data_IF_200521687063
#
_entry.id   IF_200521687063
#
_cell.length_a   1.000
_cell.length_b   1.000
_cell.length_c   1.000
_cell.angle_alpha   90.00
_cell.angle_beta   90.00
_cell.angle_gamma   90.00
#
_symmetry.space_group_name_H-M   'P 1'
#
loop_
_entity.id
_entity.type
_entity.pdbx_description
1 polymer ?
#
# COMPACT_ATOMS: atom_id res chain seq x y z
N UNK A 1 2.46 12.45 -30.23
CA UNK A 1 3.17 12.28 -29.23
C UNK A 1 4.59 12.30 -29.76
N UNK A 2 5.33 12.94 -29.29
CA UNK A 2 6.86 12.90 -29.69
C UNK A 2 7.54 12.45 -28.38
N UNK A 3 8.33 11.90 -28.51
CA UNK A 3 9.41 10.66 -27.81
C UNK A 3 10.94 10.37 -28.15
N UNK A 4 11.87 10.26 -27.29
CA UNK A 4 13.20 9.62 -27.39
C UNK A 4 13.30 8.65 -27.05
N UNK A 5 13.57 7.90 -27.97
CA UNK A 5 14.23 6.64 -27.36
C UNK A 5 15.47 5.93 -27.47
N UNK A 6 15.77 5.16 -26.63
CA UNK A 6 17.36 5.49 -26.26
C UNK A 6 17.83 3.41 -25.94
N UNK A 7 18.77 3.19 -26.44
CA UNK A 7 19.11 1.39 -26.39
C UNK A 7 20.35 1.46 -26.50
N UNK A 8 21.38 0.80 -25.48
CA UNK A 8 23.00 0.60 -25.84
C UNK A 8 23.93 2.00 -26.17
N UNK A 9 23.63 3.27 -25.53
CA UNK A 9 24.39 4.73 -25.76
C UNK A 9 23.84 5.34 -27.01
N UNK A 10 22.70 5.00 -27.77
CA UNK A 10 21.97 5.05 -29.28
C UNK A 10 20.65 5.92 -28.56
N UNK A 11 19.93 6.96 -29.08
CA UNK A 11 18.86 7.49 -29.47
C UNK A 11 18.49 8.12 -30.38
N UNK A 12 17.26 8.14 -30.76
CA UNK A 12 16.37 8.38 -31.81
C UNK A 12 15.20 9.09 -31.64
N UNK A 13 14.91 9.91 -32.27
CA UNK A 13 13.82 11.45 -32.54
C UNK A 13 12.99 10.54 -32.80
N UNK A 14 11.71 10.30 -31.83
CA UNK A 14 10.65 9.64 -32.33
C UNK A 14 9.28 10.81 -32.87
N UNK A 15 8.49 10.84 -33.56
CA UNK A 15 6.92 11.52 -33.79
C UNK A 15 6.09 10.55 -34.27
N UNK A 16 4.70 10.08 -33.40
CA UNK A 16 3.44 9.27 -33.47
C UNK A 16 2.46 10.66 -33.58
N UNK A 17 1.45 10.80 -35.29
CA UNK A 17 0.59 11.62 -35.21
C UNK A 17 -0.70 10.46 -34.41
N UNK A 18 -1.53 11.31 -33.95
CA UNK A 18 -2.83 10.50 -33.52
C UNK A 18 -2.41 9.97 -32.19
N UNK A 19 -1.42 9.81 -31.76
CA UNK A 19 -0.59 8.66 -30.44
C UNK A 19 -0.78 9.58 -29.53
N UNK A 20 -1.50 10.94 -29.38
CA UNK A 20 -1.53 11.86 -28.08
C UNK A 20 -2.32 11.11 -27.06
N UNK A 21 -3.58 10.53 -27.10
CA UNK A 21 -4.20 9.82 -25.86
C UNK A 21 -3.35 8.61 -25.32
N UNK A 22 -2.22 7.86 -25.87
CA UNK A 22 -1.56 7.09 -25.39
C UNK A 22 -0.46 7.56 -24.75
N UNK A 23 -0.77 8.97 -23.89
CA UNK A 23 0.61 9.35 -23.33
C UNK A 23 0.08 9.17 -22.05
N UNK A 24 -1.43 9.16 -21.92
CA UNK A 24 -2.02 8.62 -20.70
C UNK A 24 -2.29 7.37 -20.07
N UNK A 25 -2.22 6.63 -21.28
CA UNK A 25 -1.93 5.08 -21.11
C UNK A 25 -0.89 4.49 -20.46
N UNK A 26 0.11 5.44 -20.44
CA UNK A 26 2.14 4.55 -20.33
C UNK A 26 2.43 5.11 -18.89
N UNK A 27 2.37 4.09 -18.28
CA UNK A 27 3.40 4.88 -17.25
C UNK A 27 4.39 5.43 -17.09
N UNK A 28 5.18 6.85 -16.50
CA UNK A 28 6.33 7.28 -16.70
C UNK A 28 7.93 6.73 -16.71
N UNK A 29 8.03 5.56 -16.50
CA UNK A 29 9.12 4.50 -16.03
C UNK A 29 8.62 3.05 -17.45
N UNK A 30 7.67 2.95 -17.84
CA UNK A 30 7.36 1.87 -18.91
C UNK A 30 8.42 1.69 -19.88
N UNK A 31 8.63 0.27 -19.96
CA UNK A 31 9.27 -0.42 -21.01
C UNK A 31 8.92 -0.36 -22.36
N UNK A 32 8.99 0.64 -23.51
CA UNK A 32 7.99 0.53 -24.47
C UNK A 32 8.61 0.04 -25.75
N UNK A 33 8.21 -0.80 -26.09
CA UNK A 33 8.73 -1.88 -27.76
C UNK A 33 7.09 -0.67 -28.72
N UNK A 34 8.57 -0.43 -29.63
CA UNK A 34 7.87 1.05 -30.85
C UNK A 34 8.10 0.08 -32.29
N UNK A 35 7.10 0.36 -32.94
CA UNK A 35 6.77 -0.50 -34.63
C UNK A 35 7.31 1.10 -35.20
N UNK A 36 7.39 1.35 -36.30
CA UNK A 36 7.67 2.56 -36.78
C UNK A 36 8.59 2.66 -38.13
N UNK A 37 8.42 3.24 -39.10
CA UNK A 37 9.36 3.55 -40.50
C UNK A 37 10.42 5.20 -39.63
N UNK A 38 11.52 4.20 -40.36
CA UNK A 38 13.10 5.43 -40.34
C UNK A 38 12.48 6.67 -41.35
N UNK A 39 12.80 7.83 -41.23
CA UNK A 39 12.79 8.85 -41.43
C UNK A 39 14.01 9.64 -41.13
N UNK A 40 14.24 10.59 -42.57
CA UNK A 40 15.42 11.40 -42.38
C UNK A 40 14.51 12.82 -41.65
N UNK A 41 14.76 13.79 -40.88
CA UNK A 41 14.17 14.92 -40.83
C UNK A 41 15.19 15.81 -41.22
N UNK A 42 14.84 16.71 -41.90
CA UNK A 42 15.70 17.64 -42.66
C UNK A 42 15.42 18.91 -42.16
N UNK A 43 16.29 19.65 -41.37
CA UNK A 43 16.04 21.10 -40.81
C UNK A 43 17.09 22.23 -41.26
N UNK A 44 17.06 23.16 -41.93
CA UNK A 44 17.97 24.33 -42.12
C UNK A 44 19.37 23.33 -42.57
N UNK A 45 19.66 22.73 -43.61
CA UNK A 45 20.91 22.16 -43.66
C UNK A 45 21.26 20.48 -42.36
N UNK A 46 20.48 20.81 -41.21
CA UNK A 46 20.79 19.36 -40.71
C UNK A 46 19.65 18.28 -41.00
N UNK A 47 20.50 17.20 -41.18
CA UNK A 47 19.61 16.05 -41.34
C UNK A 47 20.22 14.97 -40.04
N UNK A 48 19.05 14.80 -39.59
CA UNK A 48 18.40 13.86 -38.35
C UNK A 48 17.87 12.54 -38.29
N UNK A 49 18.11 11.77 -38.64
CA UNK A 49 17.29 10.04 -38.11
C UNK A 49 16.23 10.16 -36.96
N UNK A 50 14.87 10.16 -37.69
CA UNK A 50 13.51 10.20 -36.90
C UNK A 50 12.90 8.76 -36.84
N UNK A 51 12.31 8.26 -36.01
CA UNK A 51 11.17 7.44 -36.28
C UNK A 51 9.61 7.52 -36.42
N UNK A 52 8.67 7.58 -37.48
CA UNK A 52 7.46 7.86 -38.12
C UNK A 52 6.95 6.64 -37.08
N UNK A 53 6.31 7.21 -35.71
CA UNK A 53 5.93 6.17 -35.01
C UNK A 53 4.15 5.39 -35.88
N UNK A 54 4.42 3.91 -35.86
CA UNK A 54 2.74 3.77 -36.13
C UNK A 54 2.37 2.80 -34.89
N UNK A 55 2.95 1.95 -33.88
CA UNK A 55 2.48 1.38 -32.83
C UNK A 55 3.54 1.69 -31.66
N UNK A 56 3.00 1.18 -30.54
CA UNK A 56 3.14 1.14 -29.44
C UNK A 56 3.04 0.14 -28.36
N UNK A 57 3.74 -0.36 -27.85
CA UNK A 57 3.69 -1.79 -26.97
C UNK A 57 3.98 -1.91 -25.59
N UNK A 58 3.40 -1.77 -24.68
CA UNK A 58 4.22 -2.02 -23.20
C UNK A 58 3.92 -4.21 -22.03
N UNK A 59 4.60 -4.51 -22.35
CA UNK A 59 4.70 -5.49 -21.94
C UNK A 59 4.86 -6.30 -20.36
N UNK A 60 5.40 -4.98 -20.03
CA UNK A 60 5.95 -5.04 -18.65
C UNK A 60 3.80 -4.66 -18.09
N UNK A 61 4.25 -5.42 -16.54
CA UNK A 61 3.08 -4.73 -15.84
C UNK A 61 3.75 -2.83 -15.45
N UNK A 62 2.32 -2.44 -15.98
CA UNK A 62 2.63 -1.03 -15.22
C UNK A 62 2.17 -0.37 -14.20
N UNK A 63 2.73 0.69 -13.46
CA UNK A 63 2.60 1.15 -12.03
C UNK A 63 2.41 2.16 -12.47
N UNK A 64 0.84 2.94 -12.03
CA UNK A 64 0.32 4.26 -11.96
C UNK A 64 0.14 4.84 -10.54
N UNK A 65 1.16 5.34 -9.97
CA UNK A 65 1.35 6.03 -8.68
C UNK A 65 0.08 7.30 -8.77
N UNK A 66 -0.83 6.78 -8.25
CA UNK A 66 -2.43 7.89 -7.81
C UNK A 66 -2.30 7.99 -6.45
N UNK A 67 -0.95 8.41 -5.81
CA UNK A 67 -1.43 8.03 -4.00
C UNK A 67 -1.48 9.69 -4.36
N UNK A 68 -1.93 10.27 -3.25
CA UNK A 68 -2.79 11.35 -2.81
C UNK A 68 -3.97 11.92 -3.51
N UNK A 69 -4.55 10.88 -4.18
CA UNK A 69 -6.02 11.12 -5.15
C UNK A 69 -6.91 11.29 -3.89
N UNK A 70 -7.99 12.72 -3.67
CA UNK A 70 -8.68 12.96 -3.52
C UNK A 70 -10.07 12.00 -3.48
N UNK A 71 -10.48 11.95 -4.81
CA UNK A 71 -11.28 11.53 -5.85
C UNK A 71 -11.22 10.41 -6.72
N UNK A 72 -11.31 9.09 -6.38
CA UNK A 72 -11.14 7.99 -7.10
C UNK A 72 -12.04 7.92 -8.31
N UNK A 73 -13.19 8.55 -8.57
CA UNK A 73 -14.43 8.52 -9.51
C UNK A 73 -13.85 8.53 -10.49
N UNK A 74 -13.15 9.63 -11.28
CA UNK A 74 -12.42 9.84 -12.40
C UNK A 74 -11.68 9.03 -12.81
N UNK A 75 -10.70 8.58 -12.16
CA UNK A 75 -9.80 6.74 -12.45
C UNK A 75 -10.74 6.40 -12.63
N UNK A 76 -11.78 5.52 -11.98
CA UNK A 76 -12.26 4.72 -12.09
C UNK A 76 -13.54 4.22 -13.86
N UNK A 77 -13.53 5.89 -13.64
CA UNK A 77 -14.36 5.99 -14.77
C UNK A 77 -14.56 6.19 -16.06
N UNK A 78 -12.48 6.20 -16.22
CA UNK A 78 -12.02 5.92 -17.65
C UNK A 78 -11.51 4.41 -17.56
N UNK A 79 -11.24 3.75 -16.45
CA UNK A 79 -10.08 2.74 -16.80
C UNK A 79 -11.40 1.88 -17.79
N UNK A 80 -11.29 0.54 -18.72
CA UNK A 80 -12.27 0.01 -18.77
C UNK A 80 -12.88 -1.21 -18.27
N UNK A 81 -14.16 -1.39 -18.06
CA UNK A 81 -14.95 -2.25 -16.68
C UNK A 81 -14.56 -3.23 -17.08
N UNK A 82 -14.28 -3.77 -18.20
CA UNK A 82 -14.43 -5.00 -18.56
C UNK A 82 -12.59 -6.02 -17.82
N UNK A 83 -11.60 -4.94 -17.68
CA UNK A 83 -10.16 -5.05 -17.65
C UNK A 83 -10.02 -4.97 -16.06
N UNK A 84 -11.01 -3.76 -15.23
CA UNK A 84 -10.79 -3.33 -14.14
C UNK A 84 -11.28 -3.97 -12.72
N UNK A 85 -10.40 -4.20 -11.98
CA UNK A 85 -10.42 -5.00 -10.56
C UNK A 85 -9.99 -3.84 -9.51
N UNK A 86 -11.25 -3.85 -9.10
CA UNK A 86 -11.11 -2.65 -7.55
C UNK A 86 -11.18 -3.35 -6.50
N UNK A 87 -10.11 -3.32 -5.57
CA UNK A 87 -9.40 -4.27 -4.72
C UNK A 87 -9.28 -2.74 -3.24
N UNK A 88 -9.80 -3.10 -2.27
CA UNK A 88 -9.78 -3.01 -1.11
C UNK A 88 -9.34 -3.99 0.46
N UNK A 89 -8.34 -3.99 1.50
CA UNK A 89 -8.16 -4.85 2.05
C UNK A 89 -9.08 -4.19 3.59
N UNK A 90 -9.47 -3.06 3.79
CA UNK A 90 -10.78 -2.85 4.82
C UNK A 90 -12.52 -2.63 4.08
N UNK A 91 -13.12 -3.17 4.78
CA UNK A 91 -14.42 -3.00 3.87
C UNK A 91 -15.22 -2.11 4.70
N UNK A 92 -14.54 -1.57 5.17
CA UNK A 92 -15.48 0.15 5.52
C UNK A 92 -14.53 1.10 4.40
N UNK A 93 -13.84 0.70 3.84
CA UNK A 93 -12.99 1.29 2.09
C UNK A 93 -14.82 1.54 1.10
N UNK A 94 -15.45 0.71 1.04
CA UNK A 94 -16.56 0.39 0.26
C UNK A 94 -17.40 1.55 0.76
N UNK A 95 -17.37 2.34 1.87
CA UNK A 95 -18.40 2.91 2.76
C UNK A 95 -17.87 4.59 2.22
N UNK A 96 -17.26 4.77 1.47
CA UNK A 96 -16.41 6.02 1.37
C UNK A 96 -17.23 6.62 0.09
N UNK A 97 -17.36 8.39 0.13
CA UNK A 97 -18.11 8.62 -0.50
C UNK A 97 -17.73 8.23 -2.16
N UNK A 98 -16.58 8.63 -2.88
CA UNK A 98 -16.01 8.23 -3.73
C UNK A 98 -15.71 6.90 -4.30
N UNK A 99 -15.58 5.59 -3.64
CA UNK A 99 -15.94 4.46 -3.70
C UNK A 99 -17.86 4.11 -3.88
N UNK A 100 -18.34 4.44 -3.02
CA UNK A 100 -19.78 3.52 -2.91
C UNK A 100 -20.44 3.35 -3.98
N UNK A 101 -20.40 4.08 -4.83
CA UNK A 101 -20.86 4.16 -6.15
C UNK A 101 -20.46 3.16 -6.84
N UNK A 102 -19.26 2.60 -6.94
CA UNK A 102 -18.84 1.65 -7.59
C UNK A 102 -18.56 -0.06 -6.54
N UNK A 103 -19.73 0.02 -5.42
CA UNK A 103 -19.74 -1.32 -4.34
C UNK A 103 -20.05 -2.42 -4.96
N UNK A 104 -20.48 -2.58 -6.45
CA UNK A 104 -20.95 -3.63 -7.32
C UNK A 104 -19.58 -4.69 -7.94
N UNK A 105 -18.85 -3.37 -7.89
CA UNK A 105 -17.27 -3.93 -9.00
C UNK A 105 -16.24 -4.21 -8.05
N UNK A 106 -16.40 -3.62 -6.74
CA UNK A 106 -15.57 -3.52 -5.43
C UNK A 106 -15.29 -5.07 -4.45
N UNK A 107 -13.58 -5.73 -4.95
CA UNK A 107 -13.91 -7.00 -4.07
C UNK A 107 -12.66 -6.44 -2.55
N UNK A 108 -13.66 -6.88 -1.78
CA UNK A 108 -13.03 -6.79 -0.13
C UNK A 108 -12.42 -7.84 -0.09
N UNK A 109 -10.82 -7.58 0.27
CA UNK A 109 -10.11 -9.17 0.55
C UNK A 109 -9.53 -8.56 2.07
N UNK A 110 -9.97 -9.39 3.28
CA UNK A 110 -9.78 -8.76 4.12
C UNK A 110 -8.49 -9.83 5.10
N UNK A 111 -8.59 -11.06 4.04
CA UNK A 111 -7.70 -12.32 4.61
C UNK A 111 -6.43 -12.37 3.23
N UNK A 112 -5.64 -13.20 3.13
CA UNK A 112 -4.36 -13.55 2.72
C UNK A 112 -5.04 -14.92 1.68
N UNK A 113 -6.20 -15.11 2.26
CA UNK A 113 -6.94 -16.60 1.30
C UNK A 113 -7.51 -16.03 0.25
N UNK A 114 -8.55 -14.94 0.61
CA UNK A 114 -9.28 -14.07 -0.49
C UNK A 114 -8.80 -13.13 -1.45
N UNK A 115 -7.35 -12.70 -0.63
CA UNK A 115 -6.61 -12.30 -1.43
C UNK A 115 -5.73 -12.63 -3.02
N UNK A 116 -5.52 -14.23 -2.66
CA UNK A 116 -4.87 -15.18 -2.98
C UNK A 116 -5.70 -15.89 -3.99
N UNK A 117 -7.01 -15.97 -3.87
CA UNK A 117 -8.46 -16.17 -4.64
C UNK A 117 -8.38 -15.41 -5.93
N UNK A 118 -8.66 -13.79 -5.91
CA UNK A 118 -8.33 -13.20 -6.75
C UNK A 118 -7.39 -13.78 -8.21
N UNK A 119 -8.11 -13.57 -9.33
CA UNK A 119 -7.29 -14.11 -10.87
C UNK A 119 -6.98 -12.19 -11.01
N UNK A 120 -6.01 -11.92 -11.29
CA UNK A 120 -5.17 -10.58 -11.59
C UNK A 120 -4.75 -10.64 -12.95
N UNK A 121 -4.65 -11.56 -13.76
CA UNK A 121 -4.14 -11.99 -14.89
C UNK A 121 -4.58 -11.20 -15.78
N UNK A 122 -3.62 -10.09 -16.34
CA UNK A 122 -4.24 -9.21 -17.35
C UNK A 122 -5.27 -7.93 -17.54
N UNK A 123 -5.60 -7.86 -15.91
CA UNK A 123 -6.37 -6.76 -15.13
C UNK A 123 -5.29 -5.52 -15.03
N UNK A 124 -6.51 -4.70 -15.14
CA UNK A 124 -6.11 -3.00 -14.20
C UNK A 124 -6.31 -3.05 -12.54
N UNK A 125 -5.34 -3.64 -11.78
CA UNK A 125 -5.59 -3.66 -10.27
C UNK A 125 -5.40 -2.17 -9.85
N UNK A 126 -6.85 -2.18 -9.36
CA UNK A 126 -6.99 -1.00 -8.49
C UNK A 126 -6.99 -0.84 -7.26
N UNK A 127 -5.97 -0.62 -6.30
CA UNK A 127 -5.10 -0.46 -4.86
C UNK A 127 -6.35 0.34 -4.21
N UNK A 128 -6.98 0.24 -3.69
CA UNK A 128 -7.65 1.58 -2.81
C UNK A 128 -6.98 2.41 -1.67
N UNK A 129 -7.10 1.34 -0.79
CA UNK A 129 -6.24 1.24 0.31
C UNK A 129 -5.46 0.70 1.01
N UNK A 130 -4.38 0.91 2.34
CA UNK A 130 -3.17 0.31 2.63
C UNK A 130 -3.76 -1.44 3.43
N UNK A 131 -3.10 -2.15 3.10
CA UNK A 131 -3.16 -3.55 3.45
C UNK A 131 -2.48 -3.87 5.01
N UNK A 132 -3.59 -3.89 6.02
CA UNK A 132 -3.28 -3.74 7.34
C UNK A 132 -1.80 -5.05 7.88
N UNK A 133 -1.72 -5.54 6.51
CA UNK A 133 -0.18 -5.94 6.62
C UNK A 133 0.51 -6.70 5.04
N UNK A 134 1.81 -6.20 5.14
CA UNK A 134 2.47 -6.62 3.21
C UNK A 134 1.68 -8.14 2.77
N UNK A 135 1.98 -9.18 3.51
CA UNK A 135 1.23 -10.42 3.18
C UNK A 135 -0.10 -10.51 2.78
N UNK A 136 -1.16 -9.53 2.91
CA UNK A 136 -2.39 -9.49 1.99
C UNK A 136 -1.95 -9.00 0.72
N UNK A 137 -1.15 -7.57 0.62
CA UNK A 137 -0.42 -7.47 -1.07
C UNK A 137 0.30 -8.38 -1.52
N UNK A 138 0.97 -9.37 -1.19
CA UNK A 138 1.99 -10.12 -1.15
C UNK A 138 0.85 -11.63 -1.94
N UNK A 139 -0.19 -11.59 -1.28
CA UNK A 139 -0.74 -12.62 -1.83
C UNK A 139 -1.50 -12.53 -3.18
N UNK A 140 -2.11 -11.41 -2.65
CA UNK A 140 -2.87 -10.47 -3.62
C UNK A 140 -2.10 -10.72 -5.35
N UNK A 141 -0.88 -9.77 -4.96
CA UNK A 141 0.37 -10.07 -6.43
C UNK A 141 0.91 -11.40 -6.46
N UNK A 142 1.02 -12.63 -5.56
CA UNK A 142 1.10 -13.59 -6.21
C UNK A 142 -0.05 -14.29 -6.71
N UNK A 143 -1.15 -14.16 -6.65
CA UNK A 143 -2.25 -14.97 -7.48
C UNK A 143 -2.34 -14.77 -9.11
N UNK A 144 -1.42 -13.77 -9.78
CA UNK A 144 -0.97 -13.54 -11.64
C UNK A 144 -0.79 -12.50 -11.69
N UNK A 145 -0.05 -12.52 -13.01
CA UNK A 145 0.25 -10.95 -13.90
C UNK A 145 -0.66 -10.14 -14.29
N UNK A 146 -0.87 -8.69 -13.40
CA UNK A 146 -1.31 -7.92 -13.55
C UNK A 146 -0.80 -7.10 -15.06
N UNK A 147 -2.10 -6.58 -15.94
CA UNK A 147 -1.37 -5.67 -17.17
C UNK A 147 -0.80 -3.89 -16.19
N UNK A 148 -1.86 -3.58 -15.22
CA UNK A 148 -1.59 -2.38 -15.11
C UNK A 148 -1.50 -2.76 -12.81
N UNK A 149 -1.18 -1.69 -12.28
CA UNK A 149 -1.35 -1.33 -11.04
C UNK A 149 -1.97 -0.05 -10.70
N UNK A 150 -2.93 0.62 -10.22
CA UNK A 150 -2.65 2.14 -9.77
C UNK A 150 -2.68 1.81 -8.26
N UNK A 151 -1.81 2.25 -7.58
CA UNK A 151 -1.94 2.61 -6.06
C UNK A 151 -2.18 3.80 -5.67
N UNK A 152 -3.15 4.04 -5.49
CA UNK A 152 -4.54 4.64 -4.65
C UNK A 152 -3.97 4.89 -2.78
N UNK A 153 -3.93 4.02 -2.56
CA UNK A 153 -3.80 3.84 -0.95
C UNK A 153 -4.47 4.82 -0.44
N UNK A 154 -5.62 5.45 -0.69
CA UNK A 154 -6.25 6.78 0.13
C UNK A 154 -6.14 6.23 1.54
N UNK A 155 -6.11 7.09 2.13
CA UNK A 155 -6.20 7.04 3.99
C UNK A 155 -6.79 8.00 4.62
N UNK A 156 -7.74 7.84 5.18
CA UNK A 156 -8.35 9.21 6.25
C UNK A 156 -6.57 9.84 6.90
N UNK A 157 -7.29 11.25 6.78
CA UNK A 157 -6.69 12.47 7.44
C UNK A 157 -6.48 12.12 9.01
N UNK A 158 -7.23 11.65 9.59
CA UNK A 158 -6.84 11.08 11.19
C UNK A 158 -6.05 10.05 11.26
N UNK A 159 -5.71 9.31 10.37
CA UNK A 159 -4.34 8.62 10.85
C UNK A 159 -2.63 8.81 10.88
N UNK A 160 -3.04 10.21 10.20
CA UNK A 160 -1.52 10.67 10.10
C UNK A 160 -0.96 11.44 11.22
N UNK A 161 -1.90 11.38 12.37
CA UNK A 161 -1.07 11.93 13.15
C UNK A 161 -0.98 11.41 14.78
N UNK A 162 -1.07 9.78 14.32
CA UNK A 162 -1.19 9.00 15.33
C UNK A 162 -0.03 8.50 16.07
N UNK A 163 0.65 9.09 17.33
CA UNK A 163 1.72 9.14 17.81
C UNK A 163 2.19 7.34 18.32
N UNK A 164 2.78 6.58 17.98
CA UNK A 164 3.27 5.56 17.81
C UNK A 164 4.02 4.95 19.52
N UNK A 165 3.32 4.49 20.56
CA UNK A 165 4.02 4.37 21.66
C UNK A 165 5.43 3.93 21.65
N UNK A 166 6.51 4.46 22.20
CA UNK A 166 7.57 3.83 21.86
C UNK A 166 8.23 3.54 23.13
N UNK A 167 9.12 2.30 23.26
CA UNK A 167 9.60 1.85 24.69
C UNK A 167 9.73 2.20 25.63
N UNK A 168 9.85 3.89 25.57
CA UNK A 168 10.09 4.33 26.52
C UNK A 168 8.92 4.79 27.02
N UNK A 169 7.53 5.28 26.37
CA UNK A 169 6.41 5.05 26.87
C UNK A 169 5.60 3.79 28.11
N UNK A 170 5.62 2.70 26.81
CA UNK A 170 5.56 1.50 28.02
C UNK A 170 6.09 1.33 29.29
N UNK A 171 7.48 1.84 29.37
CA UNK A 171 8.61 1.56 30.35
C UNK A 171 7.23 2.86 31.25
N UNK A 172 7.28 3.45 30.95
CA UNK A 172 7.11 5.08 31.81
C UNK A 172 5.68 4.80 32.33
N UNK A 173 4.71 4.00 31.45
CA UNK A 173 3.26 3.46 31.92
C UNK A 173 3.27 2.52 32.38
N UNK A 174 4.33 1.51 32.83
CA UNK A 174 4.54 0.61 33.61
C UNK A 174 4.72 1.40 34.57
N UNK A 175 5.94 1.70 34.98
CA UNK A 175 6.54 2.58 35.99
C UNK A 175 5.42 3.30 36.91
N UNK A 176 4.61 3.86 36.05
CA UNK A 176 3.47 4.47 36.70
C UNK A 176 2.58 3.61 37.41
N UNK A 177 2.41 2.76 37.05
CA UNK A 177 1.24 1.34 37.28
C UNK A 177 2.05 1.12 38.85
N UNK A 178 3.14 0.79 38.71
CA UNK A 178 3.53 0.42 39.70
C UNK A 178 3.61 1.24 40.98
N UNK A 179 3.58 2.46 40.98
CA UNK A 179 3.69 3.72 41.91
C UNK A 179 2.31 3.78 42.53
N UNK A 180 1.18 3.47 41.54
CA UNK A 180 -0.17 3.59 42.05
C UNK A 180 -0.91 2.58 42.27
N UNK A 181 -0.51 1.11 41.72
CA UNK A 181 -0.96 -0.24 42.05
C UNK A 181 -2.32 -0.54 41.65
N UNK A 182 -3.23 0.88 41.44
CA UNK A 182 -4.10 0.58 40.88
C UNK A 182 -4.77 1.51 40.25
N UNK A 183 -5.12 2.01 38.79
CA UNK A 183 -5.65 3.02 37.71
C UNK A 183 -6.88 3.30 37.33
N UNK A 184 -7.69 3.91 37.42
CA UNK A 184 -9.20 4.40 36.70
C UNK A 184 -9.23 4.90 35.37
N UNK A 185 -8.65 3.82 34.78
CA UNK A 185 -8.38 4.01 33.61
C UNK A 185 -9.69 4.75 32.56
N UNK A 186 -11.01 4.42 32.56
CA UNK A 186 -11.87 4.57 31.46
C UNK A 186 -12.57 6.21 32.57
N UNK A 187 -11.72 6.58 33.77
CA UNK A 187 -12.54 7.79 34.00
C UNK A 187 -11.42 8.84 34.14
N UNK A 188 -10.13 8.39 33.76
CA UNK A 188 -8.60 9.64 34.07
C UNK A 188 -7.50 9.04 33.42
N UNK A 189 -7.99 7.76 32.17
CA UNK A 189 -7.36 8.19 30.80
C UNK A 189 -6.90 9.19 30.62
N UNK A 190 -8.34 10.09 29.88
CA UNK A 190 -7.59 11.65 29.10
C UNK A 190 -6.99 12.05 30.05
N UNK A 191 -7.30 12.37 31.45
CA UNK A 191 -6.16 13.20 32.08
C UNK A 191 -4.79 12.89 32.11
N UNK A 192 -4.18 11.72 32.02
CA UNK A 192 -2.79 11.03 31.80
C UNK A 192 -2.63 11.30 30.25
N UNK A 193 -3.55 11.01 29.76
CA UNK A 193 -2.98 11.46 28.38
C UNK A 193 -2.83 12.66 28.03
N UNK A 194 -3.35 13.79 28.84
CA UNK A 194 -3.22 15.03 28.64
C UNK A 194 -2.19 15.52 29.23
N UNK A 195 -1.60 15.15 30.26
CA UNK A 195 -0.35 15.34 31.50
C UNK A 195 1.12 14.55 30.38
N UNK A 196 0.54 13.78 29.66
CA UNK A 196 2.16 13.26 28.92
C UNK A 196 2.17 13.68 27.60
N UNK A 197 1.11 14.42 27.44
CA UNK A 197 1.30 14.45 25.67
C UNK A 197 0.87 13.77 24.30
N UNK A 198 0.02 12.70 25.13
CA UNK A 198 -0.36 11.04 24.43
C UNK A 198 -1.83 11.51 24.49
N UNK A 199 -2.09 10.93 23.33
CA UNK A 199 -3.17 10.52 22.82
C UNK A 199 -4.14 9.47 23.45
N UNK A 200 -5.82 9.61 24.03
CA UNK A 200 -6.12 8.62 25.21
C UNK A 200 -6.55 7.13 24.64
N UNK A 201 -6.28 7.23 22.84
CA UNK A 201 -6.07 5.74 21.83
C UNK A 201 -4.84 5.46 22.64
N UNK A 202 -3.49 6.31 22.74
CA UNK A 202 -2.19 5.81 22.92
C UNK A 202 -2.32 4.67 24.51
N UNK A 203 -2.70 5.74 25.28
CA UNK A 203 -3.34 5.33 26.90
C UNK A 203 -3.79 4.01 27.00
N UNK A 204 -4.95 3.82 26.35
CA UNK A 204 -5.86 2.75 25.80
C UNK A 204 -5.44 1.59 24.98
N UNK A 205 -4.42 1.91 24.20
CA UNK A 205 -3.13 0.86 23.19
C UNK A 205 -2.71 0.20 24.58
N UNK A 206 -1.56 1.19 25.09
CA UNK A 206 -0.96 0.74 26.04
C UNK A 206 -1.22 -0.30 27.42
N UNK A 207 -2.45 -0.28 27.45
CA UNK A 207 -3.02 -0.76 28.26
C UNK A 207 -3.92 -1.80 27.95
N UNK A 208 -4.08 -2.37 26.41
CA UNK A 208 -4.51 -3.60 25.79
C UNK A 208 -3.32 -4.21 26.37
N UNK A 209 -2.44 -3.71 25.40
CA UNK A 209 -0.79 -4.44 25.21
C UNK A 209 -0.68 -5.00 26.36
N UNK A 210 -0.66 -4.50 27.38
CA UNK A 210 -0.11 -4.86 29.06
C UNK A 210 -1.62 -5.77 29.41
N UNK A 211 -3.14 -5.77 29.16
CA UNK A 211 -3.57 -6.76 29.52
C UNK A 211 -3.47 -8.22 29.01
N UNK A 212 -3.11 -8.08 27.15
CA UNK A 212 -2.42 -9.49 26.79
C UNK A 212 -1.62 -10.18 27.01
N UNK A 213 -0.73 -9.66 27.52
CA UNK A 213 0.70 -9.64 28.05
C UNK A 213 0.78 -10.01 29.69
N UNK A 214 -0.24 -9.82 30.27
CA UNK A 214 -0.52 -10.32 31.79
C UNK A 214 0.00 -9.30 33.05
N UNK A 215 0.29 -8.15 32.06
CA UNK A 215 1.17 -7.17 33.59
C UNK A 215 0.12 -6.50 34.02
N UNK A 216 -1.23 -6.15 33.42
CA UNK A 216 -2.27 -5.89 34.53
C UNK A 216 -3.24 -6.37 34.18
N UNK A 217 -4.14 -6.16 34.96
CA UNK A 217 -5.54 -6.70 35.18
C UNK A 217 -6.92 -5.44 35.21
N UNK A 218 -7.53 -5.74 34.62
CA UNK A 218 -8.38 -5.02 34.38
C UNK A 218 -10.02 -5.49 35.06
N UNK A 219 -10.57 -4.35 36.04
CA UNK A 219 -11.62 -4.89 36.90
C UNK A 219 -12.58 -3.44 36.60
N UNK A 220 -13.82 -3.17 35.84
CA UNK A 220 -14.95 -2.55 36.12
C UNK A 220 -13.87 -1.00 35.35
N UNK A 221 -13.46 -1.31 34.90
CA UNK A 221 -12.59 0.25 34.40
C UNK A 221 -11.23 0.70 34.76
N UNK A 222 -11.14 0.25 35.67
CA UNK A 222 -9.91 0.30 36.63
C UNK A 222 -8.74 -0.99 36.28
N UNK A 223 -7.33 -0.12 35.69
CA UNK A 223 -6.56 -1.17 36.03
C UNK A 223 -5.61 -1.00 36.87
N UNK A 224 -5.27 -2.61 37.06
CA UNK A 224 -3.94 -3.01 38.20
C UNK A 224 -3.33 -3.88 37.97
N UNK A 225 -2.20 -3.38 38.87
CA UNK A 225 -0.42 -4.46 38.30
C UNK A 225 -0.76 -5.60 38.91
N UNK A 226 -0.45 -6.79 37.91
CA UNK A 226 0.24 -7.72 38.24
C UNK A 226 1.29 -8.08 39.47
N UNK A 227 0.94 -9.08 40.42
CA UNK A 227 2.13 -8.96 41.39
C UNK A 227 3.30 -10.26 40.53
N UNK A 228 4.48 -9.85 40.61
CA UNK A 228 5.14 -10.87 39.77
C UNK A 228 5.12 -11.09 38.37
N UNK A 229 4.61 -10.33 36.97
CA UNK A 229 4.22 -10.72 35.85
C UNK A 229 5.71 -11.74 35.50
N UNK A 230 5.01 -12.87 34.87
CA UNK A 230 6.07 -13.55 33.80
C UNK A 230 6.93 -12.48 32.76
N UNK A 231 8.34 -12.00 32.95
CA UNK A 231 8.88 -11.37 31.72
C UNK A 231 8.25 -12.06 30.26
N UNK A 232 7.61 -10.99 29.65
CA UNK A 232 6.65 -11.09 28.18
C UNK A 232 7.72 -10.03 27.22
N UNK A 233 7.65 -10.42 26.03
CA UNK A 233 8.10 -9.89 24.85
C UNK A 233 7.12 -7.91 24.69
N UNK A 234 6.90 -7.48 24.28
CA UNK A 234 5.36 -6.81 23.47
C UNK A 234 5.75 -7.07 22.31
N UNK A 235 6.25 -7.76 21.74
CA UNK A 235 6.15 -9.02 20.47
C UNK A 235 5.38 -9.99 20.81
N UNK A 236 5.14 -10.26 21.53
CA UNK A 236 3.81 -11.32 22.19
C UNK A 236 2.23 -10.94 22.09
N UNK A 237 2.42 -9.81 22.37
CA UNK A 237 1.06 -9.02 21.82
C UNK A 237 0.80 -9.17 20.83
N UNK A 238 -0.69 -9.70 20.55
CA UNK A 238 -1.35 -9.73 19.07
C UNK A 238 -1.67 -8.03 18.66
N UNK A 239 -1.92 -7.01 19.63
CA UNK A 239 -2.50 -5.85 19.58
C UNK A 239 -1.16 -5.10 19.20
N UNK A 240 -0.17 -5.64 19.65
CA UNK A 240 1.10 -4.36 19.36
C UNK A 240 1.90 -4.74 17.95
N UNK A 241 1.54 -6.29 17.78
CA UNK A 241 1.97 -6.87 16.11
C UNK A 241 1.55 -6.20 15.09
N UNK A 242 -0.26 -6.11 15.50
CA UNK A 242 -1.07 -5.92 14.47
C UNK A 242 -1.32 -4.32 14.20
N UNK A 243 -0.33 -3.75 14.87
CA UNK A 243 0.17 -1.84 14.69
C UNK A 243 1.13 -1.56 14.18
N UNK A 244 2.04 -2.59 14.85
CA UNK A 244 3.48 -2.69 14.00
C UNK A 244 3.33 -3.02 12.13
N UNK A 245 2.84 -4.09 11.81
CA UNK A 245 2.35 -4.57 10.93
C UNK A 245 1.98 -3.12 9.61
N UNK A 246 0.77 -2.61 10.67
CA UNK A 246 0.09 -1.79 9.56
C UNK A 246 0.70 -0.48 9.26
N UNK A 247 1.46 0.06 10.36
CA UNK A 247 2.80 1.18 10.18
C UNK A 247 4.11 0.70 9.55
N UNK A 248 3.92 -0.40 8.94
CA UNK A 248 4.88 -1.32 8.46
C UNK A 248 4.80 -1.32 6.73
N UNK A 249 3.86 -1.23 6.74
CA UNK A 249 2.76 -1.43 5.53
C UNK A 249 2.42 -0.02 4.90
N UNK A 250 2.16 1.32 5.90
CA UNK A 250 2.06 2.57 5.66
C UNK A 250 3.10 3.13 4.75
N UNK A 251 4.26 2.84 5.61
CA UNK A 251 5.38 3.25 5.67
C UNK A 251 6.20 2.95 4.17
N UNK A 252 5.85 1.35 4.00
CA UNK A 252 6.72 0.97 2.48
C UNK A 252 5.88 1.43 1.57
N UNK A 253 4.54 1.73 1.26
CA UNK A 253 3.09 1.87 0.50
C UNK A 253 3.22 3.53 0.46
N UNK A 254 2.70 4.03 1.28
CA UNK A 254 2.46 5.25 1.28
C UNK A 254 3.48 6.70 1.12
N UNK A 255 4.55 6.19 2.33
CA UNK A 255 5.44 7.09 2.29
C UNK A 255 7.08 6.97 1.83
N UNK A 256 7.34 5.73 0.50
CA UNK A 256 8.26 5.58 0.07
C UNK A 256 7.50 6.37 -1.56
N UNK A 257 9.26 6.56 -2.32
CA UNK A 257 9.49 6.90 -3.80
C UNK A 257 8.78 6.15 -4.67
N UNK A 258 8.48 6.43 -5.52
CA UNK A 258 7.97 5.62 -6.80
C UNK A 258 9.10 4.34 -6.98
N UNK A 259 10.27 4.66 -7.11
CA UNK A 259 10.87 3.76 -7.05
C UNK A 259 10.87 2.37 -6.07
N UNK A 260 11.08 2.86 -5.01
CA UNK A 260 10.99 2.07 -4.02
C UNK A 260 9.26 1.01 -3.89
N UNK A 261 8.64 2.33 -4.50
CA UNK A 261 7.28 1.58 -4.44
C UNK A 261 6.82 0.22 -5.22
N UNK A 262 7.40 0.89 -6.55
CA UNK A 262 7.49 -0.44 -7.76
C UNK A 262 8.48 -1.40 -7.10
N UNK A 263 9.83 -1.38 -6.95
CA UNK A 263 10.58 -2.40 -6.30
C UNK A 263 10.14 -3.04 -5.24
N UNK A 264 9.56 -2.80 -4.26
CA UNK A 264 8.39 -3.46 -3.51
C UNK A 264 7.10 -4.36 -4.24
N UNK A 265 6.80 -3.73 -4.95
CA UNK A 265 5.04 -4.62 -5.83
C UNK A 265 6.00 -5.29 -6.95
N UNK A 266 7.22 -5.38 -7.42
CA UNK A 266 7.44 -6.31 -8.53
C UNK A 266 8.20 -7.36 -7.35
N UNK A 267 8.68 -7.17 -6.09
CA UNK A 267 9.23 -8.41 -5.49
C UNK A 267 8.41 -9.18 -5.06
N UNK A 268 7.02 -8.64 -4.51
CA UNK A 268 5.64 -9.21 -4.80
C UNK A 268 5.05 -9.91 -5.46
N UNK A 269 5.00 -9.48 -6.51
CA UNK A 269 4.81 -10.21 -7.99
C UNK A 269 5.57 -11.68 -8.35
N UNK A 270 7.15 -11.34 -7.76
CA UNK A 270 8.45 -12.50 -8.13
C UNK A 270 8.44 -13.91 -7.28
N UNK A 271 8.14 -13.25 -5.66
CA UNK A 271 8.23 -14.23 -4.75
C UNK A 271 7.42 -15.29 -4.98
N UNK A 272 6.27 -15.14 -5.23
CA UNK A 272 5.73 -16.75 -5.74
C UNK A 272 5.70 -17.32 -6.85
N UNK A 273 6.89 -17.14 -7.64
CA UNK A 273 7.00 -17.56 -8.55
C UNK A 273 8.26 -19.21 -8.50
N UNK A 274 9.34 -18.57 -7.61
CA UNK A 274 10.01 -19.62 -6.86
C UNK A 274 9.72 -20.53 -6.23
N UNK A 275 8.25 -20.29 -5.52
CA UNK A 275 7.77 -21.42 -4.24
C UNK A 275 7.46 -23.01 -5.26
N UNK A 276 6.57 -22.36 -6.50
CA UNK A 276 6.40 -23.34 -7.13
C UNK A 276 6.58 -24.23 -8.34
N UNK A 277 8.28 -23.39 -8.54
CA UNK A 277 8.84 -23.87 -9.14
C UNK A 277 9.97 -25.12 -8.74
N UNK A 278 9.96 -24.85 -6.67
CA UNK A 278 10.28 -26.19 -6.22
C UNK A 278 9.65 -27.18 -5.68
N UNK A 279 8.27 -27.28 -5.99
CA UNK A 279 7.65 -28.35 -6.13
C UNK A 279 7.40 -28.85 -6.74
N UNK A 280 8.09 -28.90 -8.37
CA UNK A 280 7.50 -29.61 -9.36
C UNK A 280 9.11 -31.03 -9.62
N UNK A 281 10.04 -30.52 -8.61
CA UNK A 281 10.77 -31.52 -8.90
C UNK A 281 11.18 -32.28 -7.19
N UNK A 282 10.09 -32.39 -6.48
CA UNK A 282 10.11 -33.49 -5.49
C UNK A 282 9.01 -34.64 -5.39
#
# INVERSE_FOLDING_TARGET
MKAVFSQDGAAIDAIGFGLGPLCEEIAPDARISAVGELSVNEWNGFAKPQLSLCDLAVSDCQLFDVRGCRDVRPLLERLPKEKRLVVSFRCETGQRPDVAPFRGELHCVPTEEEAGALSIDDRYVVLLDVPPRLALLSALLGSGRPARIYAVFAQPEAQFFRTFPTRDHFKWFYAFLHQHRSFPLAKRGGELARARGWTEETVHFMAKVFLELDFINEQNGVISLVHQPAKRDLHESPTYRRRRDELEAEHQLVYSTYEQLKRCLAEMTRSQTHEEANVSWT
#
